data_IF_924983729483
#
_entry.id   IF_924983729483
#
_cell.length_a   1.000
_cell.length_b   1.000
_cell.length_c   1.000
_cell.angle_alpha   90.00
_cell.angle_beta   90.00
_cell.angle_gamma   90.00
#
_symmetry.space_group_name_H-M   'P 1'
#
loop_
_entity.id
_entity.type
_entity.pdbx_description
1 polymer ?
#
# COMPACT_ATOMS: atom_id res chain seq x y z
N UNK A 1 5.89 -21.43 3.23
CA UNK A 1 4.97 -21.39 2.79
C UNK A 1 3.57 -20.68 3.45
N UNK A 2 3.37 -19.33 3.62
CA UNK A 2 2.13 -18.97 3.98
C UNK A 2 1.42 -18.40 2.46
N UNK A 3 1.49 -18.94 1.33
CA UNK A 3 0.78 -18.05 0.21
C UNK A 3 0.02 -18.77 -0.56
N UNK A 4 -0.75 -19.43 0.78
CA UNK A 4 -2.44 -20.06 -0.59
C UNK A 4 -3.83 -19.77 0.44
N UNK A 5 -3.64 -18.77 1.59
CA UNK A 5 -5.10 -18.38 2.05
C UNK A 5 -5.15 -17.06 1.94
N UNK A 6 -4.69 -16.47 0.98
CA UNK A 6 -4.72 -14.92 1.23
C UNK A 6 -4.45 -14.68 -0.44
N UNK A 7 -5.06 -13.32 -0.77
CA UNK A 7 -4.68 -12.37 -1.85
C UNK A 7 -3.44 -12.16 -2.71
N UNK A 8 -2.69 -11.94 -3.30
CA UNK A 8 -2.05 -11.06 -3.95
C UNK A 8 -1.94 -9.88 -3.48
N UNK A 9 -0.59 -9.55 -2.89
CA UNK A 9 -0.21 -8.62 -2.57
C UNK A 9 0.02 -7.10 -3.08
N UNK A 10 0.29 -7.91 -4.13
CA UNK A 10 0.51 -6.82 -5.63
C UNK A 10 -1.02 -6.62 -5.93
N UNK A 11 -1.85 -7.34 -6.40
CA UNK A 11 -3.32 -6.74 -6.95
C UNK A 11 -4.07 -6.63 -6.11
N UNK A 12 -3.87 -6.91 -4.63
CA UNK A 12 -4.88 -6.42 -3.57
C UNK A 12 -4.79 -5.91 -2.67
N UNK A 13 -3.37 -5.18 -2.05
CA UNK A 13 -2.17 -4.47 -1.67
C UNK A 13 -3.33 -4.16 -0.06
N UNK A 14 -4.51 -3.70 0.05
CA UNK A 14 -5.07 -2.60 1.03
C UNK A 14 -6.54 -3.97 1.35
N UNK A 15 -6.30 -5.23 1.33
CA UNK A 15 -7.79 -6.28 1.26
C UNK A 15 -7.67 -6.91 2.51
N UNK A 16 -8.67 -6.86 3.01
CA UNK A 16 -8.45 -7.89 4.73
C UNK A 16 -7.60 -9.09 4.12
N UNK A 17 -7.95 -9.63 3.46
CA UNK A 17 -7.05 -11.06 3.00
C UNK A 17 -5.89 -10.99 2.39
N UNK A 18 -5.18 -9.55 2.18
CA UNK A 18 -3.78 -9.63 2.02
C UNK A 18 -2.28 -10.33 2.96
N UNK A 19 -1.62 -10.63 2.34
CA UNK A 19 -0.91 -11.25 3.28
C UNK A 19 -0.37 -10.64 4.53
N UNK A 20 0.39 -9.81 4.04
CA UNK A 20 0.97 -8.73 5.73
C UNK A 20 0.39 -6.95 4.83
N UNK A 21 0.40 -6.06 5.97
CA UNK A 21 0.16 -5.02 5.32
C UNK A 21 -1.19 -4.17 4.94
N UNK A 22 -1.18 -2.80 4.64
CA UNK A 22 -2.36 -2.31 4.06
C UNK A 22 -3.57 -2.11 4.70
N UNK A 23 -4.93 -1.36 3.92
CA UNK A 23 -6.02 -1.06 5.18
C UNK A 23 -6.40 -1.85 5.67
N UNK A 24 -6.74 -3.10 5.26
CA UNK A 24 -7.87 -4.42 5.75
C UNK A 24 -9.07 -4.14 5.37
N UNK A 25 -9.33 -3.83 4.04
CA UNK A 25 -10.66 -3.34 4.05
C UNK A 25 -11.37 -4.53 3.61
N UNK A 26 -12.56 -5.10 3.66
CA UNK A 26 -13.50 -5.74 3.65
C UNK A 26 -14.94 -5.52 2.23
N UNK A 27 -13.72 -5.80 1.03
CA UNK A 27 -14.12 -5.52 -0.32
C UNK A 27 -14.76 -6.33 -0.67
N UNK A 28 -15.45 -6.24 -2.35
CA UNK A 28 -16.11 -7.46 -2.77
C UNK A 28 -15.25 -8.57 -3.15
N UNK A 29 -13.58 -8.68 -3.23
CA UNK A 29 -13.08 -9.68 -3.37
C UNK A 29 -13.24 -10.79 -2.42
N UNK A 30 -13.34 -10.47 -0.81
CA UNK A 30 -13.53 -11.47 -0.07
C UNK A 30 -14.81 -11.78 0.28
N UNK A 31 -15.54 -10.55 -0.34
CA UNK A 31 -17.04 -10.82 -0.18
C UNK A 31 -17.75 -11.96 -0.98
N UNK A 32 -16.95 -12.30 -2.69
CA UNK A 32 -17.24 -13.04 -3.18
C UNK A 32 -16.78 -14.44 -2.87
N UNK A 33 -15.83 -14.14 -2.48
CA UNK A 33 -15.01 -15.76 -2.29
C UNK A 33 -16.23 -16.33 -1.09
N UNK A 34 -16.02 -15.35 -0.45
CA UNK A 34 -17.10 -16.37 0.72
C UNK A 34 -18.75 -16.66 0.49
N UNK A 35 -19.14 -16.11 -0.43
CA UNK A 35 -20.41 -16.28 -1.78
C UNK A 35 -20.37 -17.53 -1.80
N UNK A 36 -19.08 -17.51 -2.84
CA UNK A 36 -18.88 -18.60 -3.74
C UNK A 36 -18.54 -19.93 -2.81
N UNK A 37 -17.91 -20.13 -1.61
CA UNK A 37 -17.85 -20.95 -0.66
C UNK A 37 -18.99 -21.68 -0.09
N UNK A 38 -20.41 -20.85 -0.29
CA UNK A 38 -21.55 -21.70 -0.13
C UNK A 38 -22.09 -21.66 0.85
N UNK A 39 -21.81 -20.81 2.15
CA UNK A 39 -21.68 -20.78 3.60
C UNK A 39 -22.04 -19.70 4.02
N UNK A 40 -22.37 -18.21 3.00
CA UNK A 40 -22.35 -16.96 3.32
C UNK A 40 -23.22 -16.37 2.08
N UNK A 41 -24.41 -15.38 2.37
CA UNK A 41 -24.53 -14.05 1.37
C UNK A 41 -23.71 -12.81 1.74
N UNK A 42 -23.54 -12.72 1.07
CA UNK A 42 -23.10 -11.00 0.97
C UNK A 42 -23.93 -9.98 0.72
N UNK A 43 -24.02 -9.06 1.85
CA UNK A 43 -24.34 -7.60 1.37
C UNK A 43 -23.63 -6.86 0.36
N UNK A 44 -23.27 -6.58 -0.66
CA UNK A 44 -22.61 -5.94 -1.59
C UNK A 44 -23.21 -4.52 -1.15
N UNK A 45 -23.62 -3.79 -0.64
CA UNK A 45 -24.09 -2.69 -0.30
C UNK A 45 -22.93 -2.20 0.88
N UNK A 46 -22.49 -3.13 1.62
CA UNK A 46 -21.54 -3.27 2.67
C UNK A 46 -20.14 -3.08 2.20
N UNK A 47 -20.02 -3.48 0.87
CA UNK A 47 -18.36 -3.50 0.34
C UNK A 47 -17.84 -2.35 0.45
N UNK A 48 -16.24 -2.36 1.35
CA UNK A 48 -15.34 -0.98 0.80
C UNK A 48 -14.51 -1.20 -0.05
N UNK A 49 -14.81 0.46 -0.83
CA UNK A 49 -14.31 0.32 -1.96
C UNK A 49 -12.42 0.49 -1.57
N UNK A 50 -11.87 -0.87 -2.45
CA UNK A 50 -10.12 -0.19 -2.87
C UNK A 50 -10.00 0.10 -3.59
N UNK A 51 -8.97 1.02 -3.39
CA UNK A 51 -8.65 2.37 -4.33
C UNK A 51 -7.11 1.61 -4.84
N UNK A 52 -6.60 0.63 -4.20
CA UNK A 52 -5.08 -0.17 -4.93
C UNK A 52 -5.85 -1.15 -5.91
N UNK A 53 -5.82 -0.58 -7.41
CA UNK A 53 -5.73 -2.00 -8.56
C UNK A 53 -7.19 -1.67 -9.09
N UNK A 54 -7.71 -0.34 -8.23
CA UNK A 54 -9.00 -0.08 -9.05
C UNK A 54 -9.11 0.39 -10.45
N UNK A 55 -9.74 -0.18 -11.31
CA UNK A 55 -9.73 0.31 -12.58
C UNK A 55 -8.50 0.45 -13.25
N UNK A 56 -7.90 -0.26 -12.62
CA UNK A 56 -6.34 -0.26 -13.40
C UNK A 56 -5.73 -1.21 -14.69
N UNK A 57 -7.11 -1.99 -14.71
CA UNK A 57 -6.94 -2.95 -16.12
C UNK A 57 -6.58 -4.15 -16.40
N UNK A 58 -6.40 -4.90 -17.39
CA UNK A 58 -6.06 -6.13 -17.36
C UNK A 58 -4.54 -6.32 -17.30
N UNK A 59 -3.71 -5.02 -17.88
CA UNK A 59 -2.35 -5.30 -17.83
C UNK A 59 -1.53 -5.50 -16.61
N UNK A 60 -2.53 -5.34 -15.20
CA UNK A 60 -1.85 -5.45 -14.43
C UNK A 60 -2.15 -6.82 -13.78
N UNK A 61 -3.22 -7.61 -14.23
CA UNK A 61 -3.07 -9.19 -14.00
C UNK A 61 -2.18 -9.88 -14.83
N UNK A 62 -2.13 -9.16 -16.09
CA UNK A 62 -1.41 -10.07 -17.02
C UNK A 62 0.13 -10.16 -17.47
N UNK A 63 0.44 -8.96 -16.56
CA UNK A 63 2.12 -8.28 -16.76
C UNK A 63 2.62 -8.31 -15.96
N UNK A 64 3.66 -9.06 -15.90
CA UNK A 64 4.73 -8.40 -14.64
C UNK A 64 5.08 -6.73 -14.63
N UNK A 65 5.51 -6.88 -13.22
CA UNK A 65 5.65 -5.43 -12.82
C UNK A 65 7.13 -5.01 -13.83
N UNK A 66 7.89 -6.03 -14.04
CA UNK A 66 9.18 -5.66 -14.92
C UNK A 66 8.68 -5.52 -16.50
N UNK A 67 7.71 -5.36 -16.33
CA UNK A 67 6.95 -4.72 -17.90
C UNK A 67 5.73 -4.07 -17.74
N UNK A 68 5.49 -4.04 -16.64
CA UNK A 68 4.57 -2.41 -16.48
C UNK A 68 5.20 -1.31 -16.98
N UNK A 69 4.55 -0.43 -17.33
CA UNK A 69 4.47 1.06 -17.39
C UNK A 69 4.39 1.49 -16.18
N UNK A 70 5.23 1.53 -15.06
CA UNK A 70 4.60 2.17 -13.96
C UNK A 70 3.87 3.35 -13.70
N UNK A 71 4.27 4.57 -14.77
CA UNK A 71 3.49 5.82 -14.53
C UNK A 71 2.10 5.66 -14.35
N UNK A 72 1.63 4.46 -15.29
CA UNK A 72 0.30 4.61 -15.43
C UNK A 72 -0.72 3.61 -14.44
N UNK A 73 0.33 3.62 -13.07
CA UNK A 73 -0.32 3.37 -12.08
C UNK A 73 0.65 4.29 -10.70
N UNK A 74 0.45 5.07 -10.59
CA UNK A 74 0.86 6.26 -9.89
C UNK A 74 0.20 5.99 -8.06
N UNK A 75 -0.93 5.70 -8.39
CA UNK A 75 -1.45 4.87 -7.10
C UNK A 75 -1.07 3.73 -6.40
N UNK A 76 -0.06 2.96 -6.75
CA UNK A 76 0.15 1.83 -6.88
C UNK A 76 1.65 1.91 -6.12
N UNK A 77 2.50 1.97 -7.52
CA UNK A 77 3.90 1.91 -7.56
C UNK A 77 4.38 3.24 -7.82
N UNK A 78 5.21 3.47 -7.23
CA UNK A 78 6.49 4.94 -7.34
C UNK A 78 7.81 4.32 -8.07
N UNK A 79 8.35 5.34 -8.20
CA UNK A 79 9.72 5.21 -8.78
C UNK A 79 10.84 5.46 -8.08
N UNK A 80 11.76 4.61 -7.89
CA UNK A 80 13.32 4.64 -6.72
C UNK A 80 13.80 5.85 -6.84
N UNK A 81 13.62 7.08 -7.82
CA UNK A 81 13.88 8.65 -7.83
C UNK A 81 12.89 9.20 -7.21
N UNK A 82 11.78 9.03 -6.97
CA UNK A 82 10.81 9.84 -5.68
C UNK A 82 11.69 9.73 -4.49
N UNK A 83 12.26 10.59 -4.01
CA UNK A 83 12.49 10.91 -2.35
C UNK A 83 11.59 11.64 -1.63
N UNK A 84 10.62 12.30 -2.30
CA UNK A 84 9.81 12.83 -1.72
C UNK A 84 8.81 11.82 -0.82
N UNK A 85 8.33 12.42 0.66
CA UNK A 85 7.45 12.02 1.65
C UNK A 85 5.97 11.65 1.04
N UNK A 86 5.26 10.61 1.19
CA UNK A 86 4.24 10.51 -0.05
C UNK A 86 3.20 9.83 1.12
N UNK A 87 2.11 9.82 0.94
CA UNK A 87 1.09 9.07 1.84
C UNK A 87 1.17 7.37 1.19
N UNK A 88 1.53 6.65 2.34
CA UNK A 88 1.09 4.71 2.25
C UNK A 88 -0.08 4.52 1.37
N UNK A 89 -0.67 3.69 0.58
CA UNK A 89 -1.96 3.64 -0.19
C UNK A 89 -2.75 3.29 1.15
N UNK A 90 -3.01 2.56 2.19
CA UNK A 90 -3.56 2.78 3.51
C UNK A 90 -3.86 4.25 4.13
N UNK A 91 -2.96 5.41 3.65
CA UNK A 91 -3.05 6.24 3.90
C UNK A 91 -2.74 6.58 5.50
N UNK A 92 -2.35 5.16 6.80
CA UNK A 92 -1.40 5.08 7.78
C UNK A 92 -0.85 6.39 8.03
N UNK A 93 0.37 6.38 7.06
CA UNK A 93 1.82 6.75 7.49
C UNK A 93 2.07 8.11 5.99
N UNK A 94 3.22 8.72 6.62
CA UNK A 94 3.69 8.93 5.74
C UNK A 94 4.72 7.90 4.84
N UNK A 95 5.38 8.00 3.78
CA UNK A 95 5.86 6.98 3.49
C UNK A 95 7.21 7.47 2.76
N UNK A 96 8.04 6.99 2.16
CA UNK A 96 8.75 6.74 0.60
C UNK A 96 9.31 5.58 0.19
N UNK A 97 9.43 6.25 -1.14
CA UNK A 97 9.77 5.19 -2.32
C UNK A 97 10.48 3.62 -2.18
N UNK A 98 10.78 3.15 -0.87
CA UNK A 98 11.81 2.47 -0.38
C UNK A 98 11.62 0.86 -0.21
N UNK A 99 10.18 0.67 -0.66
CA UNK A 99 9.73 -0.95 -0.77
C UNK A 99 9.31 -1.67 -1.30
N UNK A 100 9.83 -2.72 -1.62
CA UNK A 100 8.92 -2.86 -3.15
C UNK A 100 8.35 -5.08 -2.50
N UNK A 101 6.83 -4.65 -3.10
CA UNK A 101 6.29 -6.29 -3.39
C UNK A 101 7.06 -6.88 -4.06
N UNK A 102 7.53 -7.80 -3.65
CA UNK A 102 8.38 -9.27 -4.25
C UNK A 102 7.40 -10.48 -4.58
N UNK A 103 7.38 -10.83 -6.20
CA UNK A 103 6.77 -11.31 -6.67
C UNK A 103 7.44 -12.49 -6.90
N UNK A 104 7.42 -13.94 -6.51
CA UNK A 104 8.25 -15.22 -6.80
C UNK A 104 8.27 -15.44 -8.65
N UNK A 105 9.34 -15.64 -8.88
CA UNK A 105 9.26 -15.74 -10.84
C UNK A 105 10.20 -17.55 -10.55
N UNK A 106 9.45 -17.89 -11.27
CA UNK A 106 9.98 -19.41 -11.30
C UNK A 106 11.05 -19.33 -12.73
N UNK A 107 12.69 -19.80 -12.39
CA UNK A 107 13.74 -19.87 -13.09
C UNK A 107 13.99 -18.65 -13.41
N UNK A 108 13.28 -17.49 -12.77
CA UNK A 108 14.49 -16.03 -12.96
C UNK A 108 14.58 -15.08 -11.41
N UNK A 109 14.93 -13.87 -11.38
CA UNK A 109 14.81 -12.83 -10.43
C UNK A 109 13.47 -13.05 -9.78
N UNK A 110 13.12 -12.66 -8.49
CA UNK A 110 11.78 -12.19 -8.09
C UNK A 110 11.34 -10.62 -8.81
N UNK A 111 10.05 -10.67 -9.12
CA UNK A 111 9.37 -9.53 -10.24
C UNK A 111 9.31 -8.59 -8.72
N UNK A 112 9.95 -7.45 -8.80
CA UNK A 112 9.82 -6.46 -7.62
C UNK A 112 9.23 -5.43 -8.15
N UNK A 113 8.01 -5.05 -7.20
CA UNK A 113 7.31 -3.81 -7.64
C UNK A 113 7.04 -2.70 -6.47
N UNK A 114 8.02 -1.86 -7.08
CA UNK A 114 7.91 -0.59 -5.77
C UNK A 114 7.13 -0.17 -5.23
N UNK A 115 6.89 0.85 -4.17
CA UNK A 115 6.22 0.73 -3.43
C UNK A 115 6.35 1.95 -2.36
N UNK A 116 5.20 2.80 -1.84
CA UNK A 116 5.84 3.17 -1.09
C UNK A 116 5.73 3.02 0.43
N UNK A 117 6.90 2.96 1.16
CA UNK A 117 7.02 2.10 2.50
C UNK A 117 6.82 3.62 3.41
N UNK A 118 6.30 3.12 4.47
CA UNK A 118 6.07 3.33 5.46
C UNK A 118 7.49 4.11 6.73
N UNK A 119 7.59 5.27 6.65
CA UNK A 119 8.54 6.07 7.60
C UNK A 119 8.37 6.24 9.08
N UNK A 120 8.70 4.84 9.61
CA UNK A 120 8.02 4.58 10.86
C UNK A 120 9.08 3.47 11.49
N UNK A 121 9.67 3.99 13.11
CA UNK A 121 10.82 3.06 13.39
C UNK A 121 10.61 2.11 13.82
N UNK A 122 9.27 1.25 13.56
CA UNK A 122 8.70 0.18 14.46
C UNK A 122 8.00 -0.99 13.56
N UNK A 123 8.20 -2.04 13.46
CA UNK A 123 7.27 -2.88 12.80
C UNK A 123 5.78 -3.26 13.40
N UNK A 124 6.12 -2.99 14.85
CA UNK A 124 4.92 -3.85 15.54
C UNK A 124 3.89 -1.95 15.71
N UNK A 125 2.63 -2.40 15.12
CA UNK A 125 1.25 -1.51 15.22
C UNK A 125 1.14 -0.78 16.35
N UNK A 126 0.86 -2.35 17.05
CA UNK A 126 0.74 -1.89 18.47
C UNK A 126 1.28 -1.00 19.55
N UNK A 127 2.81 -1.36 19.05
CA UNK A 127 3.77 -0.72 19.83
C UNK A 127 4.18 1.24 19.47
N UNK A 128 3.56 1.35 18.10
CA UNK A 128 3.30 2.79 17.29
C UNK A 128 2.25 3.44 17.92
N UNK A 129 1.60 2.57 18.01
CA UNK A 129 -0.01 3.53 18.81
C UNK A 129 0.55 3.29 20.27
N UNK A 130 1.03 2.29 20.97
CA UNK A 130 0.91 2.67 22.53
C UNK A 130 2.36 3.99 22.65
N UNK A 131 3.11 3.79 21.92
CA UNK A 131 4.55 4.26 22.37
C UNK A 131 4.58 5.94 21.77
N UNK A 132 3.08 6.63 20.98
CA UNK A 132 2.94 7.47 19.81
C UNK A 132 3.84 7.88 19.44
N UNK A 133 4.62 6.76 18.72
CA UNK A 133 6.38 7.04 17.82
C UNK A 133 5.94 7.29 16.51
N UNK A 134 4.63 7.64 16.09
CA UNK A 134 4.06 8.03 14.65
C UNK A 134 4.43 9.36 14.68
N UNK A 135 5.58 9.84 13.68
CA UNK A 135 5.75 10.95 12.91
C UNK A 135 4.37 11.55 12.00
N UNK A 136 3.70 12.52 12.89
CA UNK A 136 2.85 12.84 11.74
C UNK A 136 3.19 13.67 10.59
N UNK A 137 2.08 13.88 9.52
CA UNK A 137 3.09 14.20 8.28
C UNK A 137 2.95 15.25 8.29
N UNK A 138 2.20 16.17 9.00
CA UNK A 138 2.24 17.81 9.51
C UNK A 138 2.25 17.61 10.95
N UNK A 139 2.60 19.30 11.51
CA UNK A 139 2.71 19.34 12.78
C UNK A 139 1.52 19.71 13.25
N UNK A 140 0.72 18.87 14.37
CA UNK A 140 -0.43 18.95 14.72
C UNK A 140 -1.39 17.63 14.64
N UNK A 141 -0.89 17.08 13.69
CA UNK A 141 -1.83 15.81 13.24
C UNK A 141 -2.02 14.79 14.52
N UNK A 142 -3.07 14.10 15.11
CA UNK A 142 -3.78 13.57 15.78
C UNK A 142 -3.60 12.18 16.14
N UNK A 143 -3.81 11.16 17.03
CA UNK A 143 -3.57 10.03 16.51
C UNK A 143 -4.31 9.25 15.73
N UNK A 144 -5.40 10.10 15.12
CA UNK A 144 -6.97 9.56 14.16
C UNK A 144 -6.87 10.41 12.60
N UNK A 145 -5.27 10.67 12.65
CA UNK A 145 -5.47 11.54 11.05
C UNK A 145 -4.79 10.38 10.14
N UNK A 146 -5.58 10.71 9.20
CA UNK A 146 -4.90 9.92 7.81
C UNK A 146 -4.15 11.33 7.08
N UNK A 147 -2.98 9.99 6.62
CA UNK A 147 -1.84 10.91 5.41
C UNK A 147 -2.89 11.83 4.58
N UNK A 148 -2.66 12.84 4.53
CA UNK A 148 -2.98 13.71 3.38
C UNK A 148 -1.67 13.85 2.23
N UNK A 149 -2.24 13.51 0.88
CA UNK A 149 -1.21 14.03 0.11
C UNK A 149 -0.96 15.37 -0.72
N UNK A 150 0.52 15.65 -0.07
CA UNK A 150 0.57 17.11 0.14
C UNK A 150 1.57 17.38 -1.23
N UNK A 151 1.24 18.60 -2.04
CA UNK A 151 2.32 18.87 -3.18
C UNK A 151 4.02 18.54 -2.62
N UNK A 152 5.01 18.25 -3.72
CA UNK A 152 6.11 17.89 -3.31
C UNK A 152 6.91 19.26 -2.60
N UNK A 153 7.44 18.95 -1.10
CA UNK A 153 7.81 19.69 -0.81
C UNK A 153 9.29 20.25 -1.32
N UNK A 154 9.55 21.19 -2.21
CA UNK A 154 11.10 21.52 -2.54
C UNK A 154 11.90 22.28 -1.27
N UNK A 155 12.42 21.16 -0.45
CA UNK A 155 12.99 21.58 0.74
C UNK A 155 14.46 22.72 -0.01
N UNK A 156 13.96 23.74 0.52
CA UNK A 156 15.30 24.77 0.02
C UNK A 156 16.03 24.18 0.80
N UNK A 157 17.31 23.95 0.99
CA UNK A 157 18.26 23.64 2.16
C UNK A 157 18.51 24.73 2.87
N UNK A 158 18.23 24.29 4.20
CA UNK A 158 18.71 25.36 5.14
C UNK A 158 20.43 26.03 4.41
N UNK A 159 20.78 27.00 3.81
CA UNK A 159 22.01 27.27 3.89
C UNK A 159 22.44 27.87 5.30
N UNK A 160 23.44 26.67 5.78
CA UNK A 160 23.68 27.07 7.07
C UNK A 160 24.99 28.60 7.13
N UNK A 161 24.12 29.16 7.11
CA UNK A 161 24.83 30.75 7.88
C UNK A 161 25.13 31.03 9.14
N UNK A 162 26.11 30.61 9.82
CA UNK A 162 26.85 30.89 10.93
C UNK A 162 28.30 30.57 11.08
#
# INVERSE_FOLDING_TARGET
SALESHWSERNAKDELMAPLGGAGLYTELTLGAFVDLGYYKADWAAAEPMAWGKNSGCELLEKKCAQLSLDKYPKMFCSGSDFHLRCTSDRYFSGRCTGSIMEPSPGAAPDSCPVIEPVISVRDLATVFKQGAHKPARPGDQPSSWCLDTAPTTVKGCDGGG
#
